data_IF_825043881254
#
_entry.id   IF_825043881254
#
_cell.length_a   1.000
_cell.length_b   1.000
_cell.length_c   1.000
_cell.angle_alpha   90.00
_cell.angle_beta   90.00
_cell.angle_gamma   90.00
#
_symmetry.space_group_name_H-M   'P 1'
#
loop_
_entity.id
_entity.type
_entity.pdbx_description
1 polymer ?
#
# COMPACT_ATOMS: atom_id res chain seq x y z
N UNK A 1 3.92 27.88 28.48
CA UNK A 1 5.34 27.14 28.52
C UNK A 1 6.71 27.92 28.32
N UNK A 2 7.70 27.54 28.87
CA UNK A 2 8.63 28.15 28.76
C UNK A 2 8.96 28.00 27.49
N UNK A 3 9.39 28.60 26.93
CA UNK A 3 10.50 28.68 25.24
C UNK A 3 11.11 27.35 24.97
N UNK A 4 11.87 27.22 25.79
CA UNK A 4 12.78 26.06 26.05
C UNK A 4 12.18 24.51 26.22
N UNK A 5 11.29 24.61 26.74
CA UNK A 5 10.70 23.09 26.92
C UNK A 5 9.67 22.83 25.54
N UNK A 6 9.17 23.76 25.16
CA UNK A 6 8.93 23.68 23.51
C UNK A 6 9.65 23.20 22.50
N UNK A 7 11.18 23.66 23.05
CA UNK A 7 11.82 23.16 21.79
C UNK A 7 12.30 21.78 21.84
N UNK A 8 12.40 21.42 23.34
CA UNK A 8 13.03 20.15 23.93
C UNK A 8 11.74 18.92 23.55
N UNK A 9 10.78 19.54 23.34
CA UNK A 9 9.19 18.80 23.15
C UNK A 9 9.48 18.52 21.73
N UNK A 10 9.22 19.76 20.74
CA UNK A 10 9.41 19.76 19.03
C UNK A 10 10.88 18.66 18.89
N UNK A 11 11.61 19.09 19.41
CA UNK A 11 13.05 18.34 18.52
C UNK A 11 12.92 16.94 19.15
N UNK A 12 12.35 16.23 20.23
CA UNK A 12 12.41 14.64 20.70
C UNK A 12 11.30 14.21 19.83
N UNK A 13 10.05 14.81 19.93
CA UNK A 13 8.90 14.63 19.34
C UNK A 13 9.03 14.59 17.46
N UNK A 14 9.47 15.08 17.43
CA UNK A 14 10.26 15.37 15.66
C UNK A 14 11.58 14.13 15.51
N UNK A 15 12.28 14.16 16.46
CA UNK A 15 13.32 13.10 15.87
C UNK A 15 12.57 11.96 15.70
N UNK A 16 11.78 11.45 16.96
CA UNK A 16 10.98 9.80 17.01
C UNK A 16 9.93 9.86 15.69
N UNK A 17 8.77 10.85 15.64
CA UNK A 17 8.57 10.90 14.55
C UNK A 17 9.06 10.94 13.24
N UNK A 18 10.26 11.57 12.62
CA UNK A 18 10.76 11.50 11.95
C UNK A 18 11.15 10.28 11.17
N UNK A 19 12.16 9.30 11.89
CA UNK A 19 12.47 7.51 11.87
C UNK A 19 11.09 7.31 11.40
N UNK A 20 9.95 7.19 12.01
CA UNK A 20 8.71 6.74 11.39
C UNK A 20 7.98 7.34 10.13
N UNK A 21 8.09 8.29 9.71
CA UNK A 21 7.25 9.23 8.68
C UNK A 21 9.23 8.44 7.72
N UNK A 22 10.32 8.58 7.54
CA UNK A 22 11.09 7.59 7.17
C UNK A 22 10.62 6.45 6.92
N UNK A 23 10.34 5.30 7.59
CA UNK A 23 10.21 4.38 7.26
C UNK A 23 8.87 3.82 6.13
N UNK A 24 7.81 4.52 6.60
CA UNK A 24 6.34 4.84 5.76
C UNK A 24 7.19 5.08 4.07
N UNK A 25 7.75 6.44 4.63
CA UNK A 25 7.96 6.78 2.98
C UNK A 25 9.15 5.95 2.37
N UNK A 26 10.26 4.70 2.88
CA UNK A 26 10.55 4.82 1.88
C UNK A 26 9.61 3.25 1.69
N UNK A 27 9.00 2.79 2.89
CA UNK A 27 8.02 0.97 2.39
C UNK A 27 7.16 1.66 1.28
N UNK A 28 6.00 2.54 1.11
CA UNK A 28 5.20 3.52 0.52
C UNK A 28 6.14 3.89 -1.08
N UNK A 29 7.47 4.35 -1.23
CA UNK A 29 8.11 4.29 -2.62
C UNK A 29 7.97 2.89 -3.23
N UNK A 30 8.58 2.11 -2.43
CA UNK A 30 8.84 0.38 -3.01
C UNK A 30 7.50 0.19 -3.75
N UNK A 31 6.19 0.14 -3.16
CA UNK A 31 5.22 -0.02 -2.96
C UNK A 31 4.70 0.44 -4.04
N UNK A 32 4.81 1.58 -4.76
CA UNK A 32 4.58 2.20 -6.04
C UNK A 32 4.79 0.91 -7.02
N UNK A 33 6.33 0.74 -6.74
CA UNK A 33 6.66 0.02 -8.08
C UNK A 33 6.45 -1.62 -7.57
N UNK A 34 4.96 -1.79 -6.92
CA UNK A 34 5.18 -3.25 -6.60
C UNK A 34 4.69 -4.35 -7.84
N UNK A 35 4.27 -3.94 -9.20
CA UNK A 35 3.81 -4.75 -10.29
C UNK A 35 5.17 -5.58 -10.66
N UNK A 36 5.67 -4.53 -11.00
CA UNK A 36 7.22 -4.15 -11.44
C UNK A 36 7.99 -5.21 -10.67
N UNK A 37 8.24 -5.08 -9.34
CA UNK A 37 8.69 -5.84 -8.20
C UNK A 37 8.04 -7.15 -8.25
N UNK A 38 6.99 -7.40 -8.45
CA UNK A 38 6.45 -9.08 -8.48
C UNK A 38 6.72 -9.63 -9.36
N UNK A 39 6.66 -9.05 -10.54
CA UNK A 39 7.04 -9.01 -11.85
C UNK A 39 8.40 -10.41 -11.74
N UNK A 40 9.49 -9.28 -11.10
CA UNK A 40 11.18 -9.98 -11.09
C UNK A 40 10.82 -10.81 -9.80
N UNK A 41 10.35 -11.55 -9.42
CA UNK A 41 10.33 -12.01 -8.06
C UNK A 41 9.50 -13.83 -8.30
N UNK A 42 8.45 -13.55 -9.66
CA UNK A 42 7.58 -14.57 -10.19
C UNK A 42 6.79 -14.25 -11.73
N UNK A 43 7.77 -14.22 -12.15
CA UNK A 43 7.33 -13.67 -13.68
C UNK A 43 5.76 -14.68 -14.55
N UNK A 44 5.15 -14.14 -14.24
CA UNK A 44 3.41 -14.55 -14.78
C UNK A 44 4.24 -15.03 -16.34
N UNK A 45 4.45 -16.09 -16.39
CA UNK A 45 4.99 -16.78 -17.89
C UNK A 45 3.60 -17.06 -18.25
N UNK A 46 2.80 -16.56 -18.49
CA UNK A 46 1.96 -16.78 -19.91
C UNK A 46 2.63 -17.69 -20.54
N UNK A 47 2.30 -19.56 -21.24
CA UNK A 47 2.83 -20.35 -21.97
C UNK A 47 2.77 -19.78 -23.39
N UNK A 48 4.13 -19.51 -24.10
CA UNK A 48 4.62 -19.20 -25.23
C UNK A 48 3.70 -20.37 -26.46
N UNK A 49 2.23 -20.54 -26.47
CA UNK A 49 1.71 -20.98 -27.64
C UNK A 49 0.40 -20.43 -27.73
N UNK A 50 0.13 -20.28 -29.22
CA UNK A 50 -0.75 -20.18 -30.03
C UNK A 50 -2.37 -18.82 -29.44
N UNK A 51 -2.66 -18.10 -30.71
CA UNK A 51 -3.69 -17.41 -30.46
C UNK A 51 -5.13 -18.24 -30.18
N UNK A 52 -4.93 -18.84 -29.25
CA UNK A 52 -6.43 -19.29 -28.90
C UNK A 52 -6.95 -18.06 -28.31
N UNK A 53 -8.50 -18.22 -28.54
CA UNK A 53 -9.87 -17.24 -28.20
C UNK A 53 -9.33 -16.49 -27.04
N UNK A 54 -9.73 -15.62 -26.81
CA UNK A 54 -9.14 -14.90 -25.11
C UNK A 54 -11.00 -15.09 -25.01
N UNK A 55 -10.65 -15.55 -23.99
CA UNK A 55 -12.47 -15.47 -22.90
C UNK A 55 -13.10 -13.96 -22.68
N UNK A 56 -14.30 -14.13 -22.96
CA UNK A 56 -14.94 -12.90 -22.61
C UNK A 56 -14.72 -12.75 -20.81
N UNK A 57 -15.04 -11.30 -20.46
CA UNK A 57 -15.02 -11.01 -19.19
C UNK A 57 -16.03 -11.82 -18.61
N UNK A 58 -17.28 -11.68 -19.00
CA UNK A 58 -18.43 -12.33 -18.41
C UNK A 58 -18.01 -13.76 -18.25
N UNK A 59 -17.31 -13.91 -18.78
CA UNK A 59 -16.95 -15.61 -18.68
C UNK A 59 -15.65 -15.63 -17.40
N UNK A 60 -14.85 -15.00 -17.38
CA UNK A 60 -14.09 -14.94 -16.29
C UNK A 60 -14.57 -14.92 -14.97
N UNK A 61 -15.53 -13.81 -15.29
CA UNK A 61 -16.08 -13.65 -13.46
C UNK A 61 -17.30 -14.40 -13.47
N UNK A 62 -18.07 -15.36 -14.36
CA UNK A 62 -18.53 -16.66 -13.93
C UNK A 62 -17.87 -17.27 -13.26
N UNK A 63 -16.79 -17.86 -13.81
CA UNK A 63 -15.76 -18.83 -13.50
C UNK A 63 -15.38 -18.42 -11.52
N UNK A 64 -15.25 -17.06 -11.30
CA UNK A 64 -14.62 -16.47 -10.10
C UNK A 64 -15.78 -16.65 -9.15
N UNK A 65 -17.02 -16.02 -9.90
CA UNK A 65 -18.67 -16.61 -8.75
C UNK A 65 -18.54 -17.57 -8.92
N UNK A 66 -18.16 -18.72 -9.37
CA UNK A 66 -18.64 -20.19 -9.20
C UNK A 66 -17.65 -20.70 -7.99
N UNK A 67 -16.42 -20.26 -7.72
CA UNK A 67 -15.22 -20.44 -7.22
C UNK A 67 -15.36 -19.99 -6.05
N UNK A 68 -16.22 -18.91 -5.89
CA UNK A 68 -16.22 -17.87 -4.57
C UNK A 68 -18.16 -17.35 -4.72
N UNK A 69 -19.04 -17.88 -4.06
CA UNK A 69 -19.95 -18.01 -4.32
C UNK A 69 -20.52 -16.67 -3.62
N UNK A 70 -20.11 -16.66 -2.38
CA UNK A 70 -19.92 -15.80 -1.19
C UNK A 70 -19.29 -14.55 -1.24
N UNK A 71 -18.25 -14.51 -2.05
CA UNK A 71 -17.63 -13.04 -2.40
C UNK A 71 -18.15 -12.14 -3.29
N UNK A 72 -17.84 -11.28 -3.12
CA UNK A 72 -18.17 -9.80 -3.96
C UNK A 72 -17.46 -9.42 -4.54
N UNK A 73 -17.41 -9.13 -5.80
CA UNK A 73 -16.58 -9.07 -7.03
C UNK A 73 -16.67 -7.46 -6.84
N UNK A 74 -15.25 -6.48 -6.91
CA UNK A 74 -15.46 -5.34 -6.92
C UNK A 74 -14.63 -4.50 -7.18
N UNK A 75 -13.56 -4.96 -8.21
CA UNK A 75 -12.81 -4.53 -9.46
C UNK A 75 -12.39 -5.76 -10.13
N UNK A 76 -12.45 -5.63 -11.77
CA UNK A 76 -12.12 -6.71 -12.18
C UNK A 76 -10.95 -5.66 -13.72
N UNK A 77 -9.82 -6.05 -13.66
CA UNK A 77 -8.64 -5.38 -14.75
C UNK A 77 -8.71 -6.35 -15.80
N UNK A 78 -9.05 -5.75 -17.14
CA UNK A 78 -8.84 -6.91 -18.49
C UNK A 78 -7.52 -7.05 -18.71
N UNK A 79 -7.15 -8.20 -19.50
CA UNK A 79 -6.01 -8.48 -20.63
C UNK A 79 -6.38 -7.07 -21.83
N UNK A 80 -5.61 -6.39 -21.72
CA UNK A 80 -4.94 -5.02 -22.91
C UNK A 80 -4.19 -6.23 -24.36
N UNK A 81 -3.45 -7.27 -24.01
CA UNK A 81 -2.87 -7.89 -24.76
C UNK A 81 -2.42 -9.07 -24.29
N UNK A 82 -1.91 -10.24 -25.34
CA UNK A 82 -2.05 -11.76 -24.74
C UNK A 82 -0.61 -11.80 -24.23
N UNK A 83 0.08 -11.24 -23.60
CA UNK A 83 0.87 -11.22 -22.26
C UNK A 83 0.41 -10.87 -21.03
N UNK A 84 -1.12 -10.40 -20.92
CA UNK A 84 -1.65 -9.80 -19.84
C UNK A 84 -2.32 -11.24 -19.13
N UNK A 85 -2.71 -10.86 -17.46
CA UNK A 85 -3.76 -11.88 -16.93
C UNK A 85 -4.78 -10.53 -17.00
N UNK A 86 -6.01 -11.32 -16.70
CA UNK A 86 -7.45 -10.83 -16.24
C UNK A 86 -6.90 -10.96 -14.45
N UNK A 87 -7.60 -9.74 -13.96
CA UNK A 87 -7.32 -9.69 -12.57
C UNK A 87 -8.42 -9.06 -12.43
N UNK A 88 -8.93 -9.72 -11.01
CA UNK A 88 -10.02 -9.95 -9.83
C UNK A 88 -9.89 -9.59 -8.65
N UNK A 89 -10.85 -8.58 -8.33
CA UNK A 89 -10.69 -8.34 -6.84
C UNK A 89 -11.89 -8.75 -6.15
N UNK A 90 -11.48 -10.02 -5.31
CA UNK A 90 -12.86 -10.42 -4.42
C UNK A 90 -12.59 -9.87 -3.09
N UNK A 91 -13.91 -9.73 -2.07
CA UNK A 91 -13.52 -9.89 -0.77
C UNK A 91 -15.08 -10.89 -0.27
N UNK A 92 -14.21 -11.99 0.20
CA UNK A 92 -14.74 -12.44 0.58
C UNK A 92 -15.00 -12.91 2.20
N UNK A 93 -16.32 -13.25 2.35
CA UNK A 93 -16.83 -12.85 4.09
C UNK A 93 -16.07 -14.27 4.58
N UNK A 94 -16.28 -15.60 4.57
CA UNK A 94 -16.25 -16.67 4.55
C UNK A 94 -14.47 -16.56 5.22
N UNK A 95 -13.75 -15.81 4.91
CA UNK A 95 -12.58 -15.64 5.48
C UNK A 95 -12.45 -15.29 7.14
N UNK A 96 -11.96 -15.92 7.80
CA UNK A 96 -11.82 -16.07 9.44
C UNK A 96 -11.06 -14.89 9.73
N UNK A 97 -10.84 -14.14 9.17
CA UNK A 97 -9.76 -12.80 9.60
C UNK A 97 -10.42 -11.07 9.03
N UNK A 98 -11.51 -11.24 9.29
CA UNK A 98 -11.94 -9.71 8.50
C UNK A 98 -11.78 -9.80 6.69
N UNK A 99 -12.90 -8.96 6.44
CA UNK A 99 -12.60 -8.86 4.91
C UNK A 99 -11.17 -8.74 4.51
N UNK A 100 -10.56 -9.26 3.98
CA UNK A 100 -9.28 -8.91 3.33
C UNK A 100 -9.51 -9.23 2.05
N UNK A 101 -9.13 -8.12 1.04
CA UNK A 101 -8.76 -7.81 -0.17
C UNK A 101 -8.39 -9.58 -1.24
N UNK A 102 -8.94 -10.08 -1.70
CA UNK A 102 -7.95 -11.36 -2.66
C UNK A 102 -8.22 -10.81 -3.80
N UNK A 103 -6.74 -10.58 -4.69
CA UNK A 103 -6.64 -10.69 -5.76
C UNK A 103 -6.52 -11.67 -6.70
N UNK A 104 -7.08 -11.98 -7.58
CA UNK A 104 -7.04 -13.36 -8.36
C UNK A 104 -6.76 -12.78 -9.67
N UNK A 105 -5.66 -13.63 -10.54
CA UNK A 105 -4.88 -13.54 -11.50
C UNK A 105 -5.34 -14.73 -12.60
N UNK A 106 -6.25 -14.71 -13.88
CA UNK A 106 -7.00 -15.79 -13.92
C UNK A 106 -5.86 -15.92 -15.48
N UNK A 107 -5.81 -17.23 -16.34
CA UNK A 107 -5.25 -16.78 -17.93
C UNK A 107 -6.07 -16.73 -18.44
N UNK A 108 -5.91 -16.06 -19.62
CA UNK A 108 -6.70 -15.17 -20.53
C UNK A 108 -7.68 -16.28 -21.15
N UNK A 109 -7.02 -17.14 -21.80
CA UNK A 109 -7.99 -18.28 -22.14
C UNK A 109 -8.53 -19.18 -21.77
N UNK A 110 -7.61 -19.80 -20.62
CA UNK A 110 -8.62 -21.08 -19.88
C UNK A 110 -9.20 -21.03 -18.61
N UNK A 111 -9.50 -19.11 -18.26
CA UNK A 111 -9.90 -18.94 -16.52
C UNK A 111 -9.45 -19.25 -15.62
N UNK A 112 -8.14 -20.22 -16.13
CA UNK A 112 -7.28 -20.52 -14.76
C UNK A 112 -6.70 -19.88 -13.29
N UNK A 113 -7.19 -20.35 -12.34
CA UNK A 113 -6.11 -18.96 -11.50
C UNK A 113 -5.01 -19.36 -11.68
N UNK A 114 -3.83 -18.54 -11.77
CA UNK A 114 -2.56 -18.82 -11.77
C UNK A 114 -2.02 -18.30 -10.53
N UNK A 115 -2.75 -17.33 -9.88
CA UNK A 115 -1.61 -16.70 -8.21
C UNK A 115 -3.46 -16.06 -8.15
N UNK A 116 -3.37 -15.80 -6.63
CA UNK A 116 -4.21 -15.25 -6.09
C UNK A 116 -3.10 -14.11 -5.22
N UNK A 117 -3.10 -12.76 -4.75
CA UNK A 117 -2.28 -12.23 -3.50
C UNK A 117 -3.47 -11.34 -2.78
N UNK A 118 -3.13 -11.48 -1.27
CA UNK A 118 -3.81 -10.89 -0.50
C UNK A 118 -4.48 -11.44 0.51
N UNK A 119 -4.43 -13.12 0.70
CA UNK A 119 -4.43 -14.01 1.58
C UNK A 119 -3.34 -14.10 2.63
N UNK A 120 -3.79 -14.58 3.61
CA UNK A 120 -2.55 -14.70 5.12
C UNK A 120 -1.12 -15.40 4.61
N UNK A 121 -1.41 -16.06 3.80
CA UNK A 121 -0.11 -17.05 3.32
C UNK A 121 0.76 -16.37 2.11
N UNK A 122 -0.13 -15.49 1.82
CA UNK A 122 0.85 -14.14 0.54
C UNK A 122 1.75 -13.49 1.08
N UNK A 123 0.91 -13.28 2.53
CA UNK A 123 1.98 -12.22 3.32
C UNK A 123 3.43 -12.69 3.87
N UNK A 124 3.25 -14.22 4.14
CA UNK A 124 3.96 -14.56 4.77
C UNK A 124 5.40 -14.86 3.89
N UNK A 125 5.01 -15.48 2.09
CA UNK A 125 5.59 -15.87 1.42
C UNK A 125 5.66 -14.43 0.23
N UNK A 126 5.35 -13.59 0.28
CA UNK A 126 5.46 -12.37 -0.44
C UNK A 126 6.01 -11.23 -0.33
N UNK A 127 7.25 -11.21 -0.22
CA UNK A 127 8.03 -9.37 -0.04
C UNK A 127 6.79 -7.90 -0.39
N UNK A 128 6.21 -8.04 -1.34
CA UNK A 128 5.21 -6.90 -0.96
C UNK A 128 4.25 -6.94 -0.51
N UNK A 129 3.64 -7.93 -0.05
CA UNK A 129 2.52 -8.38 0.38
C UNK A 129 2.78 -8.14 1.73
N UNK A 130 4.15 -8.61 2.25
CA UNK A 130 4.92 -8.63 3.66
C UNK A 130 4.75 -6.93 3.72
N UNK A 131 5.63 -6.49 3.02
CA UNK A 131 5.76 -4.68 2.61
C UNK A 131 4.16 -3.85 2.69
N UNK A 132 3.28 -4.58 1.91
CA UNK A 132 2.00 -3.55 2.05
C UNK A 132 1.25 -3.70 3.65
N UNK A 133 1.63 -4.87 4.38
CA UNK A 133 0.96 -5.19 5.88
C UNK A 133 1.84 -4.51 6.60
N UNK A 134 2.96 -4.38 6.39
CA UNK A 134 3.85 -3.20 7.31
C UNK A 134 3.37 -2.01 6.92
N UNK A 135 3.67 -1.26 5.93
CA UNK A 135 3.11 0.34 5.40
C UNK A 135 2.08 0.37 6.05
N UNK A 136 0.82 -0.04 6.10
CA UNK A 136 -0.66 -0.55 6.47
C UNK A 136 -1.18 -0.22 7.89
N UNK A 137 -0.22 -1.19 9.03
CA UNK A 137 -0.32 -1.42 9.99
C UNK A 137 0.60 -2.27 10.84
N UNK A 138 1.97 -1.97 10.64
CA UNK A 138 3.08 -2.48 11.33
C UNK A 138 2.52 -4.05 11.45
N UNK A 139 2.23 -4.83 10.64
CA UNK A 139 1.36 -6.22 10.84
C UNK A 139 0.90 -6.60 11.93
N UNK A 140 0.42 -5.44 12.69
CA UNK A 140 -0.43 -5.26 14.01
C UNK A 140 -1.88 -4.78 13.49
N UNK A 141 -2.15 -5.23 12.19
CA UNK A 141 -3.85 -5.27 11.77
C UNK A 141 -4.60 -4.07 12.34
N UNK A 142 -5.94 -4.10 12.67
CA UNK A 142 -6.47 -2.98 13.46
C UNK A 142 -5.72 -2.04 14.01
N UNK A 143 -5.32 -2.58 15.27
CA UNK A 143 -4.57 -2.21 16.18
C UNK A 143 -3.38 -1.14 15.70
N UNK A 144 -2.79 -1.47 14.38
CA UNK A 144 -1.48 -1.00 13.94
C UNK A 144 -2.36 0.36 12.88
N UNK A 145 -3.27 -0.28 12.72
CA UNK A 145 -4.12 1.00 11.67
C UNK A 145 -4.66 2.64 12.87
N UNK A 146 -4.75 2.14 14.01
CA UNK A 146 -5.19 2.86 14.80
C UNK A 146 -3.59 3.63 15.44
N UNK A 147 -2.47 3.14 15.39
CA UNK A 147 -1.52 3.20 15.79
C UNK A 147 -0.75 4.10 15.21
N UNK A 148 -0.94 4.14 13.57
CA UNK A 148 -0.70 4.87 11.97
C UNK A 148 -0.96 6.33 12.66
N UNK A 149 -2.64 5.75 12.80
CA UNK A 149 -3.38 7.28 13.18
C UNK A 149 -2.94 8.17 14.02
N UNK A 150 -2.55 7.61 15.47
CA UNK A 150 -1.81 8.33 16.54
C UNK A 150 -0.45 9.16 15.90
N UNK A 151 0.36 8.64 15.59
CA UNK A 151 1.35 8.84 14.94
C UNK A 151 1.25 10.07 13.75
N UNK A 152 0.07 10.16 12.95
CA UNK A 152 -0.28 11.18 11.86
C UNK A 152 -0.46 12.61 13.04
N UNK A 153 -1.63 12.50 13.85
CA UNK A 153 -1.49 13.36 14.92
C UNK A 153 -0.09 14.44 15.54
N UNK A 154 -0.04 12.97 16.32
CA UNK A 154 1.67 13.94 17.04
C UNK A 154 2.56 14.39 15.47
N UNK A 155 2.36 13.74 14.11
CA UNK A 155 3.59 14.24 13.35
C UNK A 155 2.57 16.03 12.62
N UNK A 156 1.28 15.69 12.59
CA UNK A 156 1.05 17.20 12.65
C UNK A 156 1.11 18.25 13.29
N UNK A 157 1.05 18.03 15.14
CA UNK A 157 1.34 18.98 16.11
C UNK A 157 3.07 19.18 16.05
N UNK A 158 3.82 18.20 15.50
CA UNK A 158 5.17 18.26 15.30
C UNK A 158 5.32 19.54 14.41
N UNK A 159 4.81 19.42 13.34
CA UNK A 159 4.78 20.76 11.97
C UNK A 159 3.93 21.77 12.98
N UNK A 160 3.00 22.05 13.24
CA UNK A 160 2.54 22.74 13.92
C UNK A 160 3.86 23.92 15.45
N UNK A 161 3.91 23.07 15.70
CA UNK A 161 4.95 23.48 16.78
C UNK A 161 6.47 23.97 16.06
N UNK A 162 6.65 23.36 14.86
CA UNK A 162 7.69 24.24 14.05
C UNK A 162 7.83 24.84 13.77
N UNK A 163 6.65 25.11 12.80
CA UNK A 163 6.21 26.76 12.05
C UNK A 163 6.28 27.40 13.03
N UNK A 164 5.60 26.94 14.46
CA UNK A 164 5.44 28.39 15.46
C UNK A 164 6.62 28.82 15.94
N UNK A 165 7.69 28.03 16.00
CA UNK A 165 9.25 28.27 16.52
C UNK A 165 9.78 28.94 15.64
N UNK A 166 9.77 28.29 14.35
CA UNK A 166 10.85 28.92 13.47
C UNK A 166 10.20 30.01 12.12
N UNK A 167 9.11 30.85 12.83
CA UNK A 167 8.40 31.16 11.95
C UNK A 167 8.89 32.47 11.12
N UNK A 168 9.52 33.24 11.77
CA UNK A 168 10.40 34.93 11.53
C UNK A 168 11.91 34.02 10.41
N UNK A 169 12.17 32.83 10.52
CA UNK A 169 13.06 32.42 9.48
C UNK A 169 12.31 31.93 8.26
N UNK A 170 11.20 31.20 8.44
CA UNK A 170 10.45 30.86 7.16
C UNK A 170 9.99 31.61 6.54
N UNK A 171 9.46 33.08 7.17
CA UNK A 171 9.57 34.31 6.52
C UNK A 171 10.39 34.81 5.74
N UNK A 172 11.53 34.77 6.69
CA UNK A 172 12.98 35.62 5.80
C UNK A 172 13.52 34.88 4.46
N UNK A 173 12.82 33.40 4.67
CA UNK A 173 13.63 32.26 3.25
C UNK A 173 12.62 32.88 2.56
N UNK A 174 11.21 32.63 2.74
CA UNK A 174 9.90 32.85 1.50
C UNK A 174 10.27 34.03 1.13
N UNK A 175 10.43 35.23 1.54
CA UNK A 175 10.32 36.80 1.36
C UNK A 175 12.20 37.07 0.45
N UNK A 176 13.13 36.45 0.39
CA UNK A 176 14.44 36.29 0.20
C UNK A 176 15.29 36.94 0.76
N UNK A 177 14.87 37.59 2.11
CA UNK A 177 15.55 38.45 3.36
C UNK A 177 16.80 37.45 4.12
N UNK A 178 17.65 37.67 4.13
CA UNK A 178 19.05 37.14 4.43
C UNK A 178 18.39 36.76 5.92
N UNK A 179 18.60 35.46 6.27
CA UNK A 179 18.13 35.21 8.00
C UNK A 179 19.42 35.46 8.69
N UNK A 180 18.85 36.21 9.50
CA UNK A 180 19.96 36.74 10.24
C UNK A 180 20.21 35.17 11.36
N UNK A 181 21.08 34.50 11.10
CA UNK A 181 21.52 33.32 11.98
C UNK A 181 22.30 34.15 13.35
N UNK A 182 21.13 33.99 14.85
CA UNK A 182 21.75 34.24 16.10
C UNK A 182 21.58 32.59 16.81
#
# INVERSE_FOLDING_TARGET
MKKQGLISVHSISGLFIGVFILLLSLSGTLLVFRDGLDAFQKPMLLPNKVPQKVLTIDSCYRLVQQKYPHAVISNCAVAQNEHEVFSFTVYDSSYKNGTKALQLFLHPQTGAILKSRGGSEDIQHNFMSWLSAFHSSFHAGKTGEWLLGFFAIVFLLSIITGIILYRKNIIAVLFFKRAAWK
#
